data_IF_638204599505
#
_entry.id   IF_638204599505
#
_cell.length_a   1.000
_cell.length_b   1.000
_cell.length_c   1.000
_cell.angle_alpha   90.00
_cell.angle_beta   90.00
_cell.angle_gamma   90.00
#
_symmetry.space_group_name_H-M   'P 1'
#
loop_
_entity.id
_entity.type
_entity.pdbx_description
1 polymer ?
#
# COMPACT_ATOMS: atom_id res chain seq x y z
N UNK A 1 9.56 -52.18 -48.12
CA UNK A 1 8.80 -52.29 -46.74
C UNK A 1 9.62 -52.41 -46.02
N UNK A 2 10.47 -52.55 -45.46
CA UNK A 2 11.77 -52.38 -44.45
C UNK A 2 12.52 -50.92 -44.30
N UNK A 3 13.01 -50.00 -45.63
CA UNK A 3 13.53 -49.16 -45.80
C UNK A 3 12.27 -48.27 -45.98
N UNK A 4 10.71 -48.09 -46.10
CA UNK A 4 10.06 -46.87 -46.02
C UNK A 4 9.63 -47.07 -43.68
N UNK A 5 9.84 -48.35 -43.26
CA UNK A 5 9.45 -48.05 -42.22
C UNK A 5 10.90 -47.81 -41.37
N UNK A 6 12.00 -47.26 -42.00
CA UNK A 6 13.16 -46.68 -41.18
C UNK A 6 13.51 -45.60 -41.42
N UNK A 7 12.51 -44.74 -42.27
CA UNK A 7 12.36 -43.81 -42.27
C UNK A 7 11.30 -43.19 -41.83
N UNK A 8 10.79 -43.35 -41.54
CA UNK A 8 9.17 -43.53 -40.81
C UNK A 8 9.77 -43.28 -39.19
N UNK A 9 10.73 -44.10 -38.93
CA UNK A 9 10.86 -44.26 -37.50
C UNK A 9 11.95 -43.05 -37.58
N UNK A 10 13.02 -42.50 -37.91
CA UNK A 10 13.75 -41.18 -37.99
C UNK A 10 12.99 -39.88 -37.68
N UNK A 11 11.89 -40.10 -38.23
CA UNK A 11 11.28 -38.84 -38.72
C UNK A 11 10.38 -38.27 -37.30
N UNK A 12 10.34 -38.91 -36.54
CA UNK A 12 9.68 -39.84 -34.97
C UNK A 12 10.18 -39.24 -34.09
N UNK A 13 11.69 -38.80 -34.52
CA UNK A 13 12.73 -38.68 -33.52
C UNK A 13 13.30 -37.19 -33.53
N UNK A 14 12.73 -36.09 -34.10
CA UNK A 14 12.38 -34.42 -34.81
C UNK A 14 11.48 -33.78 -34.10
N UNK A 15 11.01 -34.57 -32.88
CA UNK A 15 9.67 -33.91 -32.19
C UNK A 15 10.85 -32.62 -31.58
N UNK A 16 10.51 -31.51 -31.78
CA UNK A 16 11.18 -30.51 -30.79
C UNK A 16 10.76 -31.22 -29.38
N UNK A 17 11.73 -31.28 -28.60
CA UNK A 17 10.90 -30.73 -27.30
C UNK A 17 11.16 -29.76 -27.06
N UNK A 18 9.48 -29.25 -26.97
CA UNK A 18 8.68 -27.95 -26.54
C UNK A 18 9.44 -27.96 -25.33
N UNK A 19 10.35 -27.49 -25.09
CA UNK A 19 10.70 -27.00 -23.40
C UNK A 19 9.52 -26.66 -22.52
N UNK A 20 9.55 -26.85 -21.63
CA UNK A 20 8.20 -26.00 -20.58
C UNK A 20 8.34 -24.62 -20.63
N UNK A 21 7.70 -23.98 -21.51
CA UNK A 21 6.87 -22.92 -21.80
C UNK A 21 7.23 -22.68 -20.20
N UNK A 22 8.07 -22.05 -19.40
CA UNK A 22 7.99 -21.26 -18.42
C UNK A 22 6.69 -19.79 -18.80
N UNK A 23 5.53 -20.17 -17.71
CA UNK A 23 4.39 -19.33 -18.43
C UNK A 23 4.98 -17.61 -18.18
N UNK A 24 3.93 -17.23 -18.91
CA UNK A 24 4.54 -15.29 -19.10
C UNK A 24 4.92 -15.13 -17.82
N UNK A 25 6.18 -15.13 -17.95
CA UNK A 25 6.98 -13.66 -16.54
C UNK A 25 6.29 -12.60 -17.17
N UNK A 26 6.25 -11.58 -16.04
CA UNK A 26 5.48 -10.30 -16.00
C UNK A 26 7.10 -9.82 -16.66
N UNK A 27 7.10 -8.53 -17.37
CA UNK A 27 7.85 -7.72 -17.39
C UNK A 27 8.67 -7.12 -15.85
N UNK A 28 7.35 -6.76 -15.23
CA UNK A 28 7.79 -5.87 -14.27
C UNK A 28 6.72 -6.96 -13.19
N UNK A 29 7.45 -6.46 -11.98
CA UNK A 29 6.60 -6.91 -10.25
C UNK A 29 6.46 -5.60 -9.67
N UNK A 30 5.20 -5.31 -9.21
CA UNK A 30 5.47 -4.77 -8.15
C UNK A 30 4.31 -4.85 -6.98
N UNK A 31 4.81 -4.31 -5.62
CA UNK A 31 4.59 -5.22 -4.23
C UNK A 31 3.20 -4.47 -4.33
N UNK A 32 2.83 -3.43 -3.93
CA UNK A 32 1.52 -3.42 -3.12
C UNK A 32 0.21 -3.09 -4.45
N UNK A 33 -0.77 -2.49 -3.60
CA UNK A 33 -1.68 -2.25 -4.95
C UNK A 33 -1.40 -0.35 -5.55
N UNK A 34 -1.16 0.49 -4.76
CA UNK A 34 -0.72 2.00 -5.16
C UNK A 34 0.37 1.91 -6.26
N UNK A 35 0.98 1.08 -5.92
CA UNK A 35 2.51 0.91 -7.04
C UNK A 35 2.63 0.17 -8.08
N UNK A 36 1.84 -1.22 -8.29
CA UNK A 36 0.98 -2.17 -9.01
C UNK A 36 0.05 -1.19 -10.26
N UNK A 37 -1.21 -0.48 -9.30
CA UNK A 37 -1.90 0.42 -10.13
C UNK A 37 -1.09 1.60 -10.95
N UNK A 38 -0.17 2.31 -10.32
CA UNK A 38 0.27 3.28 -11.10
C UNK A 38 1.29 3.05 -11.94
N UNK A 39 2.33 1.78 -11.64
CA UNK A 39 2.77 1.19 -12.72
C UNK A 39 2.15 0.86 -13.88
N UNK A 40 1.45 0.03 -13.97
CA UNK A 40 -0.15 -0.64 -14.60
C UNK A 40 -0.42 0.62 -15.76
N UNK A 41 -0.81 2.05 -15.00
CA UNK A 41 -1.57 2.96 -15.75
C UNK A 41 -0.53 3.47 -16.63
N UNK A 42 0.66 3.57 -16.09
CA UNK A 42 2.15 4.16 -16.68
C UNK A 42 2.75 3.28 -18.28
N UNK A 43 2.30 1.62 -17.91
CA UNK A 43 2.95 1.01 -18.92
C UNK A 43 1.38 0.78 -19.70
N UNK A 44 0.42 1.31 -20.18
CA UNK A 44 -0.72 1.45 -21.30
C UNK A 44 -0.12 1.73 -22.48
N UNK A 45 -0.31 0.69 -23.17
CA UNK A 45 -0.25 0.82 -24.79
C UNK A 45 1.56 0.48 -24.96
N UNK A 46 2.66 0.36 -24.05
CA UNK A 46 3.67 -0.27 -23.86
C UNK A 46 4.02 -1.72 -24.84
N UNK A 47 2.88 -2.84 -24.51
CA UNK A 47 3.04 -3.91 -24.11
C UNK A 47 3.73 -4.77 -22.98
N UNK A 48 4.37 -3.69 -22.04
CA UNK A 48 4.83 -4.51 -21.20
C UNK A 48 3.47 -4.54 -19.84
N UNK A 49 4.43 -6.29 -19.74
CA UNK A 49 2.87 -6.73 -18.36
C UNK A 49 3.41 -6.62 -16.98
N UNK A 50 2.70 -6.23 -16.23
CA UNK A 50 2.75 -5.98 -14.52
C UNK A 50 1.84 -6.75 -13.94
N UNK A 51 3.04 -7.34 -13.22
CA UNK A 51 1.95 -8.04 -11.96
C UNK A 51 2.05 -7.87 -10.73
N UNK A 52 0.83 -7.85 -9.41
CA UNK A 52 1.09 -7.34 -8.29
C UNK A 52 1.46 -8.46 -7.79
N UNK A 53 2.48 -8.33 -6.44
CA UNK A 53 3.21 -9.28 -5.60
C UNK A 53 1.97 -9.83 -4.68
N UNK A 54 1.74 -9.03 -3.86
CA UNK A 54 1.16 -9.07 -2.49
C UNK A 54 -0.86 -8.42 -3.23
N UNK A 55 -1.29 -9.72 -2.96
CA UNK A 55 -2.86 -9.83 -3.45
C UNK A 55 -3.99 -10.03 -2.67
N UNK A 56 -2.94 -10.53 -1.36
CA UNK A 56 -4.00 -10.85 -0.43
C UNK A 56 -4.72 -9.77 0.14
N UNK A 57 -5.66 -10.07 1.10
CA UNK A 57 -6.34 -8.72 2.20
C UNK A 57 -5.92 -8.68 3.61
N UNK A 58 -4.54 -7.52 3.31
CA UNK A 58 -3.54 -7.70 4.26
C UNK A 58 -3.80 -6.06 4.42
N UNK A 59 -3.72 -5.52 6.27
CA UNK A 59 -3.20 -3.99 6.05
C UNK A 59 -2.49 -3.39 6.85
N UNK A 60 -1.34 -4.79 6.92
CA UNK A 60 -0.23 -4.63 7.21
C UNK A 60 1.19 -5.29 6.90
N UNK A 61 2.16 -5.44 6.46
CA UNK A 61 3.23 -5.71 6.29
C UNK A 61 4.30 -6.05 6.79
N UNK A 62 4.42 -5.86 7.88
CA UNK A 62 5.69 -6.06 8.81
C UNK A 62 6.04 -7.36 9.18
N UNK A 63 4.71 -8.45 9.22
CA UNK A 63 4.84 -9.67 9.55
C UNK A 63 5.07 -10.59 8.20
N UNK A 64 4.65 -10.00 6.71
CA UNK A 64 4.40 -10.55 6.00
C UNK A 64 5.91 -11.64 5.24
N UNK A 65 5.25 -12.32 4.50
CA UNK A 65 6.04 -13.32 3.67
C UNK A 65 5.45 -13.65 2.32
N UNK A 66 6.56 -13.81 1.51
CA UNK A 66 6.24 -13.89 0.23
C UNK A 66 6.04 -15.60 0.28
N UNK A 67 4.79 -16.40 -0.55
CA UNK A 67 4.47 -17.34 -0.96
C UNK A 67 5.57 -17.90 -1.97
N UNK A 68 6.09 -19.28 -2.36
CA UNK A 68 7.02 -19.58 -3.39
C UNK A 68 6.69 -19.46 -4.97
N UNK A 69 5.25 -18.54 -4.94
CA UNK A 69 5.09 -17.96 -6.64
C UNK A 69 5.25 -16.71 -6.40
N UNK A 70 5.41 -15.96 -5.44
CA UNK A 70 5.47 -14.39 -5.43
C UNK A 70 6.91 -14.21 -5.41
N UNK A 71 8.12 -14.84 -4.74
CA UNK A 71 9.37 -15.05 -5.05
C UNK A 71 9.55 -15.71 -6.62
N UNK A 72 9.06 -16.55 -7.16
CA UNK A 72 9.18 -16.75 -8.24
C UNK A 72 8.72 -15.46 -9.46
N UNK A 73 8.10 -15.02 -9.06
CA UNK A 73 7.34 -13.75 -10.31
C UNK A 73 8.92 -12.59 -10.00
N UNK A 74 8.75 -12.58 -8.44
CA UNK A 74 9.93 -11.05 -8.58
C UNK A 74 11.06 -11.72 -8.94
N UNK A 75 11.72 -12.95 -9.05
CA UNK A 75 12.99 -13.03 -9.23
C UNK A 75 13.39 -13.17 -11.14
N UNK A 76 11.67 -13.84 -11.94
CA UNK A 76 11.45 -13.39 -13.07
C UNK A 76 11.10 -12.29 -13.64
N UNK A 77 11.31 -11.34 -12.94
CA UNK A 77 10.70 -10.11 -13.14
C UNK A 77 12.24 -9.42 -14.01
N UNK A 78 12.03 -8.56 -14.67
CA UNK A 78 13.21 -7.37 -15.29
C UNK A 78 13.39 -6.19 -14.09
N UNK A 79 12.02 -5.74 -13.96
CA UNK A 79 11.75 -4.42 -12.76
C UNK A 79 11.32 -4.82 -11.43
N UNK A 80 11.67 -4.68 -10.68
CA UNK A 80 10.64 -4.61 -9.52
C UNK A 80 10.28 -2.97 -9.32
N UNK A 81 9.24 -2.88 -8.48
CA UNK A 81 8.55 -1.59 -8.40
C UNK A 81 7.81 -1.58 -6.51
N UNK A 82 8.61 -0.70 -6.10
CA UNK A 82 8.60 -0.80 -4.45
C UNK A 82 7.66 0.17 -3.86
N UNK A 83 6.94 0.00 -2.44
CA UNK A 83 6.08 1.70 -2.25
C UNK A 83 7.79 2.16 -1.52
N UNK A 84 8.49 1.34 -0.90
CA UNK A 84 10.17 2.08 -0.08
C UNK A 84 9.34 2.25 0.93
N UNK A 85 10.19 3.01 1.25
CA UNK A 85 10.23 3.73 3.20
C UNK A 85 10.26 2.42 3.89
N UNK A 86 10.98 1.46 4.08
CA UNK A 86 11.50 0.10 4.45
C UNK A 86 10.03 -0.72 5.06
N UNK A 87 8.81 -0.43 3.92
CA UNK A 87 7.67 -1.19 4.21
C UNK A 87 7.84 -2.95 3.36
N UNK A 88 9.04 -3.25 2.58
CA UNK A 88 9.06 -3.94 2.18
C UNK A 88 10.91 -4.79 2.60
N UNK A 89 10.28 -4.70 3.84
CA UNK A 89 11.15 -5.70 4.23
C UNK A 89 11.49 -7.40 3.98
N UNK A 90 10.81 -7.61 4.02
CA UNK A 90 10.41 -9.08 3.55
C UNK A 90 10.49 -9.24 2.24
N UNK A 91 10.86 -8.55 1.37
CA UNK A 91 11.61 -8.55 0.13
C UNK A 91 13.52 -8.58 0.99
N UNK A 92 13.85 -8.41 1.54
CA UNK A 92 15.26 -8.68 1.57
C UNK A 92 15.88 -9.84 1.50
N UNK A 93 17.11 -9.77 0.85
CA UNK A 93 17.90 -10.73 0.43
C UNK A 93 16.76 -11.98 -0.77
N UNK A 94 15.76 -11.54 -1.30
CA UNK A 94 15.20 -12.04 -2.20
C UNK A 94 15.42 -11.12 -3.74
N UNK A 95 15.44 -9.61 -3.80
CA UNK A 95 15.41 -8.74 -4.44
C UNK A 95 16.82 -7.90 -5.21
N UNK A 96 16.85 -7.83 -6.19
CA UNK A 96 18.12 -7.07 -6.79
C UNK A 96 18.08 -5.61 -6.93
N UNK A 97 18.69 -5.03 -5.92
CA UNK A 97 18.55 -3.80 -5.85
C UNK A 97 18.48 -2.99 -7.22
N UNK A 98 19.93 -3.45 -8.19
CA UNK A 98 19.82 -3.08 -9.22
C UNK A 98 18.59 -2.83 -10.33
N UNK A 99 17.76 -3.68 -10.20
CA UNK A 99 16.05 -3.78 -10.94
C UNK A 99 15.23 -3.28 -10.60
N UNK A 100 14.80 -2.67 -9.13
CA UNK A 100 14.27 -2.05 -8.17
C UNK A 100 14.75 -0.43 -8.30
N UNK A 101 12.88 -0.14 -8.57
CA UNK A 101 12.70 1.30 -8.58
C UNK A 101 11.96 1.31 -6.91
N UNK A 102 12.45 2.26 -6.13
CA UNK A 102 11.84 3.01 -4.92
C UNK A 102 10.64 4.09 -5.41
N UNK A 103 10.01 3.45 -4.89
CA UNK A 103 8.82 5.15 -5.18
C UNK A 103 9.16 5.59 -4.47
N UNK A 104 9.12 5.40 -2.68
CA UNK A 104 9.32 6.54 -2.10
C UNK A 104 10.85 7.61 -2.15
N UNK A 105 11.80 6.99 -2.96
CA UNK A 105 12.87 7.93 -2.87
C UNK A 105 13.07 9.35 -3.18
N UNK A 106 13.81 9.84 -2.15
CA UNK A 106 13.45 11.73 -2.14
C UNK A 106 12.78 11.84 -1.17
N UNK A 107 11.29 11.38 -1.09
CA UNK A 107 10.26 12.11 -0.77
C UNK A 107 10.70 11.93 1.25
N UNK A 108 10.33 13.25 1.31
CA UNK A 108 10.63 13.39 3.13
C UNK A 108 9.32 12.20 4.05
N UNK A 109 10.05 11.80 4.59
CA UNK A 109 9.12 10.98 5.59
C UNK A 109 8.31 11.66 6.59
N UNK A 110 7.53 11.21 7.33
CA UNK A 110 6.41 11.47 8.68
C UNK A 110 7.41 10.67 9.50
N UNK A 111 7.86 11.15 10.56
CA UNK A 111 8.55 9.97 11.56
C UNK A 111 6.80 9.77 12.40
N UNK A 112 6.98 8.82 12.74
CA UNK A 112 6.02 8.07 13.70
C UNK A 112 5.82 9.11 14.93
N UNK A 113 4.83 9.50 15.53
CA UNK A 113 4.30 10.30 16.39
C UNK A 113 4.44 9.12 18.36
N UNK A 114 5.15 9.50 19.01
CA UNK A 114 4.89 9.08 20.09
C UNK A 114 3.44 9.70 20.79
N UNK A 115 2.52 9.04 20.33
CA UNK A 115 1.32 9.16 20.84
C UNK A 115 0.97 8.58 21.95
N UNK A 116 1.73 8.19 22.84
CA UNK A 116 2.04 8.11 24.33
C UNK A 116 2.87 9.28 25.07
N UNK A 117 2.38 9.82 25.83
CA UNK A 117 2.72 11.22 26.41
C UNK A 117 3.50 11.11 27.69
N UNK A 118 4.24 9.51 28.13
CA UNK A 118 4.84 9.78 29.29
C UNK A 118 6.66 10.28 28.44
N UNK A 119 7.00 10.86 29.68
CA UNK A 119 8.41 10.96 29.85
C UNK A 119 9.13 10.05 29.13
N UNK A 120 10.23 11.26 28.58
CA UNK A 120 11.55 10.83 28.28
C UNK A 120 12.05 10.42 29.48
N UNK A 121 12.64 9.50 29.57
CA UNK A 121 13.99 8.68 30.21
C UNK A 121 14.48 8.19 28.91
N UNK A 122 15.81 8.82 28.50
CA UNK A 122 16.43 8.22 27.55
C UNK A 122 16.77 6.88 27.58
N UNK A 123 15.97 5.60 26.56
CA UNK A 123 16.30 4.68 26.76
C UNK A 123 17.10 4.63 24.84
N UNK A 124 18.22 4.88 25.43
CA UNK A 124 19.08 4.54 24.02
C UNK A 124 18.68 3.22 23.45
N UNK A 125 17.66 3.39 21.89
CA UNK A 125 17.22 2.74 21.29
C UNK A 125 16.45 2.41 20.34
N UNK A 126 15.39 3.16 20.48
CA UNK A 126 14.33 3.60 19.82
C UNK A 126 14.42 4.57 18.63
N UNK A 127 14.33 3.59 17.31
CA UNK A 127 14.67 3.72 16.50
C UNK A 127 12.79 4.52 16.11
N UNK A 128 13.01 6.01 15.29
CA UNK A 128 11.60 6.31 15.41
C UNK A 128 11.51 5.62 14.24
N UNK A 129 10.98 5.09 14.08
CA UNK A 129 10.49 4.15 12.50
C UNK A 129 9.23 5.39 11.41
N UNK A 130 10.08 5.77 10.73
CA UNK A 130 9.62 6.32 9.31
C UNK A 130 8.50 5.76 9.22
N UNK A 131 7.29 6.32 8.91
CA UNK A 131 5.96 6.38 8.55
C UNK A 131 6.13 6.03 6.90
N UNK A 132 6.11 4.40 6.43
CA UNK A 132 6.06 4.27 5.09
C UNK A 132 4.68 4.38 4.17
N UNK A 133 3.30 4.99 4.65
CA UNK A 133 2.19 4.83 4.04
C UNK A 133 2.17 6.39 3.41
N UNK A 134 2.71 6.61 2.63
CA UNK A 134 3.03 7.95 1.65
C UNK A 134 1.67 7.86 0.60
N UNK A 135 1.45 6.80 0.33
CA UNK A 135 0.64 6.67 -0.71
C UNK A 135 -1.45 7.59 0.39
N UNK A 136 -1.61 7.26 1.30
CA UNK A 136 -2.46 7.58 1.83
C UNK A 136 -2.52 9.14 1.42
N UNK A 137 -1.35 9.70 1.07
CA UNK A 137 -1.72 11.28 0.76
C UNK A 137 -1.47 11.20 -0.73
N UNK A 138 -2.62 11.97 -1.05
CA UNK A 138 -3.03 12.41 -3.04
C UNK A 138 -1.77 13.15 -3.40
N UNK A 139 -1.06 13.79 -2.86
CA UNK A 139 0.26 14.44 -2.77
C UNK A 139 1.46 13.80 -3.06
N UNK A 140 1.39 12.41 -1.55
CA UNK A 140 2.25 11.42 -1.94
C UNK A 140 2.68 10.33 -2.96
N UNK A 141 1.38 10.10 -3.10
CA UNK A 141 0.87 9.05 -4.42
C UNK A 141 1.01 9.90 -5.35
N UNK A 142 1.30 10.87 -5.80
CA UNK A 142 1.34 11.66 -6.91
C UNK A 142 3.29 11.90 -7.10
N UNK A 143 4.26 11.70 -5.80
CA UNK A 143 5.18 11.49 -6.12
C UNK A 143 6.02 10.56 -5.99
N UNK A 144 5.01 9.89 -5.56
CA UNK A 144 5.12 8.05 -5.97
C UNK A 144 5.45 7.41 -7.47
N UNK A 145 4.24 8.27 -8.17
CA UNK A 145 3.97 7.62 -9.61
C UNK A 145 5.26 8.95 -10.15
N UNK A 146 5.74 9.90 -10.02
CA UNK A 146 6.59 10.43 -10.72
C UNK A 146 7.60 9.48 -10.75
N UNK A 147 8.00 9.48 -9.35
CA UNK A 147 9.25 8.50 -9.32
C UNK A 147 9.33 7.04 -10.11
N UNK A 148 8.11 6.52 -10.02
CA UNK A 148 7.91 5.19 -11.06
C UNK A 148 8.02 5.46 -12.38
N UNK A 149 7.50 6.86 -12.95
CA UNK A 149 7.75 7.10 -14.08
C UNK A 149 9.18 7.17 -14.41
N UNK A 150 9.94 8.02 -13.78
CA UNK A 150 11.41 8.09 -13.61
C UNK A 150 12.11 7.01 -13.43
N UNK A 151 12.26 6.15 -13.04
CA UNK A 151 12.23 4.70 -12.80
C UNK A 151 12.34 3.58 -14.39
N UNK A 152 10.91 4.11 -14.42
CA UNK A 152 10.81 3.17 -15.72
C UNK A 152 11.04 3.60 -17.43
N UNK A 153 11.10 5.35 -17.17
CA UNK A 153 11.69 5.99 -18.11
C UNK A 153 13.29 5.47 -18.60
N UNK A 154 14.11 5.53 -17.34
CA UNK A 154 15.36 5.34 -17.57
C UNK A 154 15.83 4.01 -18.15
N UNK A 155 14.91 2.80 -17.39
CA UNK A 155 15.16 1.30 -18.20
C UNK A 155 14.37 1.00 -19.10
N UNK A 156 13.32 1.67 -19.78
CA UNK A 156 12.51 0.97 -20.76
C UNK A 156 12.60 2.89 -21.62
N UNK A 157 13.80 3.24 -21.86
CA UNK A 157 13.96 4.38 -22.99
C UNK A 157 12.99 4.64 -23.92
N UNK A 158 12.74 3.63 -24.90
CA UNK A 158 11.87 3.28 -25.68
C UNK A 158 10.29 4.01 -25.86
N UNK A 159 9.85 3.72 -24.03
CA UNK A 159 8.35 3.53 -24.12
C UNK A 159 8.89 5.36 -23.17
N UNK A 160 9.59 5.77 -23.11
CA UNK A 160 9.45 7.17 -22.04
C UNK A 160 8.40 8.27 -22.73
N UNK A 161 8.28 8.68 -23.92
CA UNK A 161 7.17 9.17 -24.08
C UNK A 161 5.57 8.90 -23.65
N UNK A 162 5.23 7.25 -23.99
CA UNK A 162 4.09 6.59 -24.00
C UNK A 162 4.09 6.76 -21.91
N UNK A 163 5.30 6.47 -21.48
CA UNK A 163 4.81 6.80 -19.82
C UNK A 163 4.67 8.64 -19.51
N UNK A 164 5.28 9.18 -20.44
CA UNK A 164 4.93 10.46 -19.83
C UNK A 164 3.68 11.40 -20.47
N UNK A 165 3.25 10.29 -21.53
CA UNK A 165 1.70 10.34 -22.04
C UNK A 165 0.66 10.14 -20.74
N UNK A 166 0.98 8.71 -19.96
CA UNK A 166 0.07 8.18 -19.19
C UNK A 166 0.11 8.95 -17.95
N UNK A 167 1.69 9.22 -17.64
CA UNK A 167 1.54 10.28 -16.18
C UNK A 167 0.68 11.26 -16.01
N UNK A 168 0.27 12.12 -17.47
CA UNK A 168 -0.41 13.32 -16.47
C UNK A 168 -2.16 13.48 -16.40
N UNK A 169 -2.52 12.19 -17.43
CA UNK A 169 -4.09 11.32 -16.51
C UNK A 169 -3.47 10.75 -15.26
N UNK A 170 -2.91 10.16 -14.91
CA UNK A 170 -2.50 9.89 -13.84
C UNK A 170 -2.62 11.10 -12.72
N UNK A 171 -1.44 12.29 -12.77
CA UNK A 171 -1.65 13.18 -11.71
C UNK A 171 -2.86 13.48 -11.83
N UNK A 172 -3.28 14.25 -12.67
CA UNK A 172 -5.21 14.85 -12.83
C UNK A 172 -5.77 13.95 -11.58
N UNK A 173 -5.86 12.80 -12.03
CA UNK A 173 -6.87 12.08 -10.69
C UNK A 173 -6.17 12.27 -9.74
N UNK A 174 -5.02 11.79 -9.21
CA UNK A 174 -4.72 12.37 -7.88
C UNK A 174 -4.88 13.53 -7.40
N UNK A 175 -5.21 14.40 -8.40
CA UNK A 175 -5.29 15.87 -7.82
C UNK A 175 -6.49 16.20 -8.00
N UNK A 176 -7.31 15.41 -8.63
CA UNK A 176 -8.74 15.84 -8.46
C UNK A 176 -9.15 14.86 -7.04
N UNK A 177 -8.88 13.48 -7.15
CA UNK A 177 -8.95 13.30 -5.69
C UNK A 177 -8.68 13.73 -4.30
N UNK A 178 -7.78 14.53 -4.40
CA UNK A 178 -7.20 16.28 -3.19
C UNK A 178 -8.43 16.65 -3.11
N UNK A 179 -8.48 17.23 -4.04
CA UNK A 179 -9.66 18.68 -4.05
C UNK A 179 -10.95 17.75 -3.78
N UNK A 180 -11.34 16.59 -4.23
CA UNK A 180 -12.43 15.91 -3.86
C UNK A 180 -12.87 16.00 -1.84
N UNK A 181 -11.53 15.38 -1.60
CA UNK A 181 -11.18 15.27 -0.34
C UNK A 181 -10.95 16.92 0.65
N UNK A 182 -10.60 17.58 0.16
CA UNK A 182 -10.36 18.74 0.93
C UNK A 182 -12.33 19.95 0.31
N UNK A 183 -12.47 19.21 -0.46
CA UNK A 183 -14.13 19.55 -0.50
C UNK A 183 -15.28 19.15 0.57
N UNK A 184 -15.23 17.66 0.55
CA UNK A 184 -16.09 16.41 0.85
C UNK A 184 -16.08 16.93 2.85
N UNK A 185 -14.68 17.49 2.80
CA UNK A 185 -14.14 16.98 4.53
C UNK A 185 -14.44 18.73 4.85
N UNK A 186 -14.40 19.09 4.10
CA UNK A 186 -14.34 20.98 4.75
C UNK A 186 -15.20 21.12 5.69
N UNK A 187 -16.63 20.48 5.72
CA UNK A 187 -17.65 21.37 6.59
C UNK A 187 -17.86 19.75 7.88
N UNK A 188 -16.76 19.08 8.53
CA UNK A 188 -16.15 18.61 9.24
C UNK A 188 -16.69 18.94 10.87
N UNK A 189 -17.95 18.33 11.79
CA UNK A 189 -18.16 18.60 13.05
C UNK A 189 -16.78 18.57 13.94
N UNK A 190 -16.12 17.59 13.58
CA UNK A 190 -15.31 16.97 14.50
C UNK A 190 -14.01 16.74 13.54
N UNK A 191 -12.73 17.14 14.07
CA UNK A 191 -11.53 16.84 13.43
C UNK A 191 -10.55 15.72 13.96
N UNK A 192 -11.08 15.14 15.07
CA UNK A 192 -10.08 14.47 15.96
C UNK A 192 -10.99 12.97 15.37
N UNK A 193 -9.80 11.94 15.56
CA UNK A 193 -10.13 10.81 14.93
C UNK A 193 -8.88 9.95 15.99
N UNK A 194 -9.32 8.19 16.59
CA UNK A 194 -8.99 7.70 17.14
C UNK A 194 -8.69 6.47 15.93
N UNK A 195 -7.77 5.86 15.65
CA UNK A 195 -7.26 5.07 14.63
C UNK A 195 -6.77 3.65 15.34
N UNK A 196 -6.94 2.69 14.72
CA UNK A 196 -6.53 1.03 15.40
C UNK A 196 -5.41 0.59 14.57
N UNK A 197 -4.87 1.74 13.44
CA UNK A 197 -3.28 1.29 12.87
C UNK A 197 -2.48 2.66 12.69
N UNK A 198 -1.63 2.90 13.24
CA UNK A 198 -0.32 3.63 13.10
C UNK A 198 0.13 4.11 11.68
N UNK A 199 -0.92 4.19 10.90
CA UNK A 199 -0.64 4.17 9.34
C UNK A 199 -1.21 5.36 8.85
N UNK A 200 -2.45 6.27 9.07
CA UNK A 200 -3.27 7.08 8.94
C UNK A 200 -2.81 8.71 8.92
N UNK A 201 -1.54 8.85 9.12
CA UNK A 201 -0.69 9.91 9.56
C UNK A 201 -0.87 10.70 8.29
N UNK A 202 -0.34 10.40 6.99
CA UNK A 202 -0.72 10.80 5.61
C UNK A 202 -1.71 11.56 5.40
N UNK A 203 -3.06 10.47 5.41
CA UNK A 203 -4.07 11.20 5.42
C UNK A 203 -4.94 12.04 5.92
N UNK A 204 -4.43 11.88 7.41
CA UNK A 204 -4.90 13.11 8.23
C UNK A 204 -4.47 13.93 8.08
N UNK A 205 -2.93 14.02 7.73
CA UNK A 205 -2.20 15.67 7.69
C UNK A 205 -2.53 16.05 6.16
N UNK A 206 -3.26 15.63 5.07
CA UNK A 206 -3.66 15.60 3.83
C UNK A 206 -4.64 16.94 3.96
N UNK A 207 -6.19 15.92 4.75
CA UNK A 207 -7.42 16.61 5.26
C UNK A 207 -7.55 17.07 6.21
N UNK A 208 -6.28 17.81 7.24
CA UNK A 208 -6.51 18.89 7.86
C UNK A 208 -7.52 18.25 8.85
N UNK A 209 -6.75 16.63 9.99
CA UNK A 209 -7.57 15.82 10.52
C UNK A 209 -6.29 15.79 11.43
N UNK A 210 -6.83 15.43 12.50
CA UNK A 210 -5.85 14.96 13.58
C UNK A 210 -5.97 13.74 14.31
N UNK A 211 -4.79 12.89 14.38
CA UNK A 211 -5.02 11.65 14.60
C UNK A 211 -4.55 11.49 16.95
N UNK A 212 -5.36 11.31 17.64
CA UNK A 212 -5.49 11.33 18.97
C UNK A 212 -4.54 10.52 19.37
N UNK A 213 -5.00 9.30 19.35
CA UNK A 213 -4.03 8.25 19.14
C UNK A 213 -4.17 7.20 18.34
N UNK A 214 -3.19 6.29 18.07
CA UNK A 214 -2.96 5.33 16.96
C UNK A 214 -2.92 3.99 18.36
N UNK A 215 -4.21 2.89 18.05
CA UNK A 215 -3.97 1.64 19.39
C UNK A 215 -3.14 0.47 19.12
N UNK A 216 -3.12 0.52 17.76
CA UNK A 216 -1.99 -0.89 17.44
C UNK A 216 -0.76 -0.43 16.69
N UNK A 217 0.42 -0.30 16.87
CA UNK A 217 1.63 0.04 16.52
C UNK A 217 1.83 -0.96 15.12
N UNK A 218 1.35 -2.51 15.48
CA UNK A 218 1.28 -3.29 14.68
C UNK A 218 0.34 -4.05 14.40
N UNK A 219 -0.24 -4.45 13.12
CA UNK A 219 -1.06 -5.19 13.30
C UNK A 219 -1.52 -6.32 13.97
N UNK A 220 -2.79 -6.41 14.51
CA UNK A 220 -2.73 -8.20 15.50
C UNK A 220 -2.19 -7.60 16.76
N UNK A 221 -1.67 -6.64 17.37
CA UNK A 221 -1.86 -6.70 18.63
C UNK A 221 -2.77 -6.31 19.37
N UNK A 222 -3.31 -6.93 20.23
CA UNK A 222 -4.27 -6.48 20.96
C UNK A 222 -3.89 -5.05 22.02
N UNK A 223 -5.06 -4.44 21.94
CA UNK A 223 -4.84 -3.54 23.54
C UNK A 223 -4.74 -3.74 24.61
N UNK A 224 -4.26 -3.29 25.68
CA UNK A 224 -3.96 -3.99 26.70
C UNK A 224 -5.19 -3.59 27.55
N UNK A 225 -5.80 -3.61 28.60
CA UNK A 225 -7.06 -3.31 29.13
C UNK A 225 -6.32 -2.07 29.67
N UNK A 226 -5.35 -1.67 29.94
CA UNK A 226 -4.67 -0.02 30.47
C UNK A 226 -5.25 0.70 29.00
N UNK A 227 -3.99 0.49 28.37
CA UNK A 227 -4.73 1.49 27.08
C UNK A 227 -6.29 1.68 26.62
N UNK A 228 -6.89 0.39 26.74
CA UNK A 228 -8.75 0.57 26.63
C UNK A 228 -9.29 1.18 27.38
N UNK A 229 -8.83 1.83 28.69
CA UNK A 229 -9.42 2.80 29.50
C UNK A 229 -9.05 4.17 29.39
N UNK A 230 -7.61 4.63 28.98
CA UNK A 230 -7.01 5.33 28.34
C UNK A 230 -7.53 5.93 27.40
N UNK A 231 -7.99 5.25 26.01
CA UNK A 231 -8.77 5.39 24.90
C UNK A 231 -10.09 5.79 24.80
N UNK A 232 -10.94 5.24 26.22
CA UNK A 232 -12.55 5.28 26.28
C UNK A 232 -12.28 6.91 26.99
N UNK A 233 -11.35 7.32 28.12
CA UNK A 233 -10.98 8.51 28.93
C UNK A 233 -10.55 9.54 27.03
N UNK A 234 -10.52 9.26 27.01
CA UNK A 234 -9.74 10.26 25.39
C UNK A 234 -11.15 10.69 24.62
N UNK A 235 -11.64 9.28 24.72
CA UNK A 235 -12.87 9.36 23.44
C UNK A 235 -13.82 10.11 23.79
N UNK A 236 -14.24 10.35 25.35
CA UNK A 236 -15.08 11.18 26.41
C UNK A 236 -15.02 12.15 26.46
N UNK A 237 -13.32 12.56 26.48
CA UNK A 237 -13.29 13.92 27.03
C UNK A 237 -13.17 14.91 25.71
N UNK A 238 -12.87 14.16 24.13
CA UNK A 238 -13.64 14.95 23.17
C UNK A 238 -14.36 14.55 22.59
N UNK A 239 -15.24 13.92 22.83
CA UNK A 239 -16.78 13.70 22.67
C UNK A 239 -16.69 13.12 20.94
N UNK A 240 -15.63 12.46 21.13
CA UNK A 240 -15.21 11.56 19.48
C UNK A 240 -17.02 11.09 19.34
N UNK A 241 -17.44 11.40 18.15
CA UNK A 241 -18.47 10.47 17.66
C UNK A 241 -18.58 9.60 16.83
N UNK A 242 -17.56 9.06 16.48
CA UNK A 242 -16.68 7.70 15.92
C UNK A 242 -15.14 7.07 16.38
N UNK A 243 -15.03 6.10 16.21
CA UNK A 243 -13.36 5.51 15.90
C UNK A 243 -13.02 4.51 14.84
N UNK A 244 -12.14 4.52 14.36
CA UNK A 244 -11.66 3.97 13.03
C UNK A 244 -10.50 2.70 13.32
N UNK A 245 -11.27 1.56 12.51
CA UNK A 245 -10.39 0.39 12.53
C UNK A 245 -10.08 0.35 11.20
N UNK A 246 -9.27 -0.58 11.11
CA UNK A 246 -8.94 -1.00 9.74
C UNK A 246 -9.87 -2.13 8.64
N UNK A 247 -10.07 -1.85 7.50
CA UNK A 247 -10.92 -2.84 6.74
C UNK A 247 -10.75 -4.57 7.19
N UNK A 248 -9.56 -4.57 7.13
CA UNK A 248 -8.96 -6.09 7.50
C UNK A 248 -8.77 -6.08 9.05
N UNK A 249 -8.85 -5.37 9.90
CA UNK A 249 -8.26 -5.13 11.50
C UNK A 249 -8.91 -5.89 12.64
N UNK A 250 -9.21 -6.42 13.49
CA UNK A 250 -10.04 -6.78 14.63
C UNK A 250 -10.56 -5.78 15.67
N UNK A 251 -12.33 -6.55 15.27
CA UNK A 251 -12.93 -5.80 15.95
C UNK A 251 -13.44 -5.80 17.53
N UNK A 252 -12.27 -6.58 18.21
CA UNK A 252 -12.52 -6.59 19.47
C UNK A 252 -12.48 -5.51 20.49
N UNK A 253 -11.27 -4.61 20.29
CA UNK A 253 -11.40 -3.73 21.69
C UNK A 253 -12.19 -2.30 21.07
N UNK A 254 -12.45 -2.53 19.72
CA UNK A 254 -13.61 -1.08 19.17
C UNK A 254 -14.59 -1.68 19.56
N UNK A 255 -15.15 -2.75 19.31
CA UNK A 255 -16.42 -2.99 20.31
C UNK A 255 -16.35 -2.83 21.96
N UNK A 256 -15.21 -2.91 22.86
CA UNK A 256 -15.45 -2.34 23.66
C UNK A 256 -15.66 -1.01 23.98
N UNK A 257 -14.75 -0.20 23.15
CA UNK A 257 -14.74 1.18 22.85
C UNK A 257 -15.91 1.64 23.13
N UNK A 258 -16.80 1.19 21.47
CA UNK A 258 -17.88 1.63 21.28
C UNK A 258 -18.74 1.64 22.55
N UNK A 259 -18.95 -0.17 22.98
CA UNK A 259 -20.15 -0.01 23.65
C UNK A 259 -20.05 1.19 25.13
N UNK A 260 -18.82 0.88 25.49
CA UNK A 260 -18.21 2.16 26.67
C UNK A 260 -18.22 3.42 26.42
N UNK A 261 -18.27 4.38 25.40
CA UNK A 261 -18.38 5.64 24.90
C UNK A 261 -19.46 5.63 24.69
N UNK A 262 -20.07 4.71 23.59
CA UNK A 262 -21.26 5.16 22.38
C UNK A 262 -20.66 5.66 20.74
N UNK A 263 -20.16 6.04 20.99
CA UNK A 263 -19.00 6.23 19.36
C UNK A 263 -19.15 5.06 18.35
N UNK A 264 -19.68 5.12 17.32
CA UNK A 264 -19.12 4.28 16.21
C UNK A 264 -18.18 4.02 16.47
N UNK A 265 -18.10 2.49 15.40
CA UNK A 265 -17.11 2.01 14.67
C UNK A 265 -16.99 2.55 13.10
N UNK A 266 -15.93 2.93 12.32
CA UNK A 266 -15.81 2.84 11.57
C UNK A 266 -14.81 2.12 10.92
N UNK A 267 -14.83 1.68 9.70
CA UNK A 267 -13.31 1.12 9.09
C UNK A 267 -12.78 1.79 8.13
N UNK A 268 -11.76 2.00 7.87
CA UNK A 268 -10.89 2.74 6.42
C UNK A 268 -10.00 1.53 5.97
N UNK A 269 -9.68 1.91 4.73
CA UNK A 269 -8.84 1.02 3.98
C UNK A 269 -7.22 1.43 3.72
N UNK A 270 -6.42 0.94 4.05
CA UNK A 270 -4.70 0.61 4.23
C UNK A 270 -4.55 1.10 2.52
N UNK A 271 -5.71 0.81 1.38
CA UNK A 271 -5.39 1.21 0.18
C UNK A 271 -4.12 0.31 -0.74
N UNK A 272 -3.80 -1.34 0.39
CA UNK A 272 -3.07 -1.82 0.39
C UNK A 272 -2.77 -3.17 -0.84
N UNK A 273 -4.50 -3.60 -0.95
CA UNK A 273 -5.16 -4.65 -1.19
C UNK A 273 -6.29 -4.18 -1.64
N UNK A 274 -6.83 -5.27 -2.40
CA UNK A 274 -8.02 -5.04 -3.39
C UNK A 274 -7.69 -5.14 -5.03
N UNK A 275 -9.46 -4.09 -5.31
CA UNK A 275 -9.33 -3.87 -7.07
C UNK A 275 -8.63 -2.19 -7.38
N UNK A 276 -8.82 -1.80 -6.52
CA UNK A 276 -8.28 -0.07 -6.98
C UNK A 276 -7.82 1.01 -5.67
N UNK A 277 -6.80 1.57 -5.80
CA UNK A 277 -6.49 2.49 -5.35
C UNK A 277 -7.78 3.70 -4.58
N UNK A 278 -8.23 4.29 -6.37
CA UNK A 278 -9.05 5.59 -6.05
C UNK A 278 -10.29 4.77 -5.57
N UNK A 279 -10.68 4.05 -5.66
CA UNK A 279 -11.79 3.25 -4.81
C UNK A 279 -11.96 3.27 -3.67
N UNK A 280 -10.44 2.81 -3.14
CA UNK A 280 -10.48 2.75 -1.60
C UNK A 280 -10.54 4.40 -1.16
N UNK A 281 -9.63 5.28 -1.59
CA UNK A 281 -9.06 6.20 -0.95
C UNK A 281 -10.98 7.31 -0.99
N UNK A 282 -11.63 7.51 -2.11
CA UNK A 282 -12.75 7.82 -1.96
C UNK A 282 -13.54 7.44 -1.09
N UNK A 283 -13.60 5.64 -0.90
CA UNK A 283 -14.11 5.55 0.42
C UNK A 283 -13.70 6.12 1.47
N UNK A 284 -12.70 6.16 1.94
CA UNK A 284 -11.57 6.23 3.34
C UNK A 284 -12.60 7.93 3.34
N UNK A 285 -12.64 8.72 2.55
CA UNK A 285 -12.83 10.47 2.16
C UNK A 285 -14.49 10.06 2.61
N UNK A 286 -15.01 9.38 2.06
CA UNK A 286 -16.55 9.06 2.27
C UNK A 286 -17.00 9.12 3.75
N UNK A 287 -16.16 7.74 3.91
CA UNK A 287 -16.37 7.12 5.52
C UNK A 287 -16.26 8.47 6.73
N UNK A 288 -15.40 8.93 6.65
CA UNK A 288 -14.78 9.95 7.47
C UNK A 288 -15.46 10.99 7.30
N UNK A 289 -16.49 11.69 6.02
CA UNK A 289 -17.41 12.79 6.09
C UNK A 289 -18.60 12.03 6.87
N UNK A 290 -19.20 10.70 6.99
CA UNK A 290 -20.61 10.18 7.65
C UNK A 290 -20.26 9.89 8.85
N UNK A 291 -18.87 9.66 9.27
CA UNK A 291 -18.61 9.40 10.97
C UNK A 291 -18.46 10.90 11.77
N UNK A 292 -17.52 11.65 10.97
CA UNK A 292 -17.40 12.85 11.87
C UNK A 292 -18.30 14.22 11.32
N UNK A 293 -19.00 14.43 10.40
CA UNK A 293 -19.74 15.37 9.58
C UNK A 293 -20.82 16.05 9.89
#
# INVERSE_FOLDING_TARGET
MKRILAILLCAALLLPLTGCAAGPHADIAATTLPVAEFTQRLCQGTGLTVTRLVTEPISCLHDYSLNVSQVKAAEAAKTIVISGAGLEDFLEGVIDEEKTIDASAGIPLLCGEDHNGENKEEHEGHHHEEDPHIWLSPAGAAKMAENIFTGLSQRYPEHAQIFADNLTPLLEELDALQRYGDDTLSSLSCRELITFHDGFSYFAQSFGLTILAAVEEESGSEASARELIELIGLTREHGLPAIFTEVNGSPSAASVLSRETGAAVCSLDMAMAGDSYFDAMYRNIDTVKEALG
#
